data_IF_672137875133
#
_entry.id   IF_672137875133
#
_cell.length_a   1.000
_cell.length_b   1.000
_cell.length_c   1.000
_cell.angle_alpha   90.00
_cell.angle_beta   90.00
_cell.angle_gamma   90.00
#
_symmetry.space_group_name_H-M   'P 1'
#
loop_
_entity.id
_entity.type
_entity.pdbx_description
1 polymer ?
#
# COMPACT_ATOMS: atom_id res chain seq x y z
N UNK A 1 -38.87 28.94 -26.29
CA UNK A 1 -39.08 28.04 -24.95
C UNK A 1 -38.80 26.97 -24.82
N UNK A 2 -38.65 26.27 -26.00
CA UNK A 2 -37.62 24.64 -26.26
C UNK A 2 -36.53 24.41 -25.80
N UNK A 3 -35.19 25.41 -25.50
CA UNK A 3 -33.94 24.79 -24.66
C UNK A 3 -34.01 25.05 -23.04
N UNK A 4 -35.26 25.31 -22.36
CA UNK A 4 -35.48 24.60 -21.48
C UNK A 4 -36.04 23.76 -21.02
N UNK A 5 -36.61 22.86 -22.15
CA UNK A 5 -37.31 21.85 -21.62
C UNK A 5 -36.18 20.31 -22.59
N UNK A 6 -35.54 20.78 -23.17
CA UNK A 6 -34.12 19.75 -23.65
C UNK A 6 -33.20 20.08 -22.67
N UNK A 7 -32.92 20.69 -21.78
CA UNK A 7 -31.96 20.73 -20.55
C UNK A 7 -32.52 20.04 -19.16
N UNK A 8 -34.09 19.94 -19.08
CA UNK A 8 -34.52 19.33 -17.75
C UNK A 8 -35.00 17.81 -18.56
N UNK A 9 -35.44 17.33 -19.52
CA UNK A 9 -34.59 15.56 -20.25
C UNK A 9 -33.40 15.80 -19.99
N UNK A 10 -32.43 16.19 -20.66
CA UNK A 10 -30.62 15.86 -20.07
C UNK A 10 -30.70 15.30 -18.29
N UNK A 11 -31.28 15.82 -17.65
CA UNK A 11 -30.87 15.70 -16.14
C UNK A 11 -32.05 14.54 -15.76
N UNK A 12 -32.91 14.75 -16.66
CA UNK A 12 -34.01 13.23 -16.25
C UNK A 12 -33.07 12.22 -16.23
N UNK A 13 -32.07 12.35 -17.97
CA UNK A 13 -31.57 10.67 -18.61
C UNK A 13 -30.56 10.47 -17.27
N UNK A 14 -29.80 11.78 -17.64
CA UNK A 14 -28.83 11.60 -16.35
C UNK A 14 -28.65 10.98 -14.81
N UNK A 15 -29.96 11.57 -14.28
CA UNK A 15 -30.12 10.84 -12.98
C UNK A 15 -30.67 9.28 -13.43
N UNK A 16 -31.20 9.00 -14.42
CA UNK A 16 -31.80 7.60 -14.67
C UNK A 16 -30.59 6.30 -14.36
N UNK A 17 -29.39 6.91 -15.41
CA UNK A 17 -28.01 6.43 -15.39
C UNK A 17 -27.18 6.54 -14.34
N UNK A 18 -27.24 7.47 -13.27
CA UNK A 18 -26.74 7.66 -11.76
C UNK A 18 -27.01 6.55 -11.17
N UNK A 19 -28.51 6.25 -11.27
CA UNK A 19 -29.29 4.89 -10.73
C UNK A 19 -28.74 3.69 -11.13
N UNK A 20 -28.18 3.40 -11.59
CA UNK A 20 -28.13 2.00 -12.77
C UNK A 20 -26.48 2.21 -13.29
N UNK A 21 -25.75 1.91 -12.56
CA UNK A 21 -23.75 1.63 -12.67
C UNK A 21 -23.27 0.62 -13.34
N UNK A 22 -24.45 -0.18 -14.26
CA UNK A 22 -24.22 -1.17 -15.10
C UNK A 22 -24.44 -0.83 -16.69
N UNK A 23 -24.93 0.58 -16.32
CA UNK A 23 -25.59 0.91 -17.78
C UNK A 23 -26.78 0.91 -18.01
N UNK A 24 -27.59 1.64 -19.18
CA UNK A 24 -28.98 1.62 -19.58
C UNK A 24 -29.19 1.54 -20.69
N UNK A 25 -29.91 0.77 -21.06
CA UNK A 25 -30.34 0.64 -22.97
C UNK A 25 -31.13 1.97 -22.77
N UNK A 26 -32.04 1.83 -24.17
CA UNK A 26 -32.48 2.85 -24.98
C UNK A 26 -34.28 2.35 -23.98
N UNK A 27 -34.65 0.72 -23.82
CA UNK A 27 -35.24 0.45 -23.44
C UNK A 27 -35.94 0.67 -21.92
N UNK A 28 -34.65 0.70 -21.05
CA UNK A 28 -34.81 1.32 -19.92
C UNK A 28 -34.68 2.85 -20.16
N UNK A 29 -34.62 3.83 -20.60
CA UNK A 29 -34.61 4.99 -20.46
C UNK A 29 -35.81 5.57 -21.57
N UNK A 30 -36.75 4.79 -22.08
CA UNK A 30 -38.20 4.98 -22.30
C UNK A 30 -39.11 4.58 -21.31
N UNK A 31 -38.84 3.24 -20.53
CA UNK A 31 -39.19 2.90 -19.32
C UNK A 31 -39.76 3.88 -17.94
N UNK A 32 -38.12 4.74 -18.25
CA UNK A 32 -38.08 5.84 -17.02
C UNK A 32 -38.76 6.67 -17.31
N UNK A 33 -39.01 7.09 -18.46
CA UNK A 33 -39.92 8.60 -18.97
C UNK A 33 -40.59 8.14 -20.08
N UNK A 34 -41.93 8.35 -19.66
CA UNK A 34 -42.84 7.65 -20.65
C UNK A 34 -43.68 8.93 -21.37
N UNK A 35 -43.14 10.08 -20.89
CA UNK A 35 -44.04 11.37 -20.84
C UNK A 35 -43.45 11.94 -22.42
N UNK A 36 -42.33 11.09 -23.11
CA UNK A 36 -41.72 11.62 -24.13
C UNK A 36 -41.67 10.59 -25.34
N UNK A 37 -41.54 10.45 -26.76
CA UNK A 37 -41.87 9.74 -27.85
C UNK A 37 -40.30 9.76 -27.92
N UNK A 38 -39.89 8.49 -28.77
CA UNK A 38 -38.65 8.38 -29.11
C UNK A 38 -37.55 8.93 -30.27
N UNK A 39 -38.68 9.73 -31.13
CA UNK A 39 -38.01 10.64 -31.93
C UNK A 39 -37.56 12.02 -31.46
N UNK A 40 -37.37 11.87 -30.05
CA UNK A 40 -37.14 13.39 -29.36
C UNK A 40 -35.91 12.95 -28.47
N UNK A 41 -35.98 11.65 -27.92
CA UNK A 41 -35.05 10.80 -26.81
C UNK A 41 -33.37 10.70 -28.04
N UNK A 42 -33.51 10.36 -29.04
CA UNK A 42 -32.46 9.51 -29.91
C UNK A 42 -31.94 11.39 -30.08
N UNK A 43 -31.94 12.25 -30.67
CA UNK A 43 -31.11 13.71 -31.19
C UNK A 43 -30.99 13.96 -28.79
N UNK A 44 -30.99 14.23 -28.36
CA UNK A 44 -30.97 14.78 -26.85
C UNK A 44 -30.10 13.06 -26.99
N UNK A 45 -30.05 11.96 -26.38
CA UNK A 45 -29.06 10.86 -26.12
C UNK A 45 -27.38 11.02 -27.00
N UNK A 46 -27.93 11.44 -28.29
CA UNK A 46 -26.70 12.17 -29.12
C UNK A 46 -25.93 12.79 -29.08
N UNK A 47 -26.55 13.91 -28.88
CA UNK A 47 -26.63 14.99 -27.99
C UNK A 47 -25.11 15.12 -26.31
N UNK A 48 -26.18 14.16 -25.63
CA UNK A 48 -25.12 13.65 -24.76
C UNK A 48 -23.81 12.59 -24.71
N UNK A 49 -24.01 11.99 -25.94
CA UNK A 49 -22.76 10.94 -26.53
C UNK A 49 -21.87 12.16 -26.71
N UNK A 50 -22.18 13.13 -28.01
CA UNK A 50 -21.12 14.25 -28.26
C UNK A 50 -20.96 14.56 -27.13
N UNK A 51 -21.38 15.00 -26.18
CA UNK A 51 -21.03 15.73 -24.82
C UNK A 51 -20.33 15.18 -24.16
N UNK A 52 -19.90 14.08 -24.63
CA UNK A 52 -18.99 12.89 -23.29
C UNK A 52 -19.65 11.99 -22.53
N UNK A 53 -20.40 12.73 -22.03
CA UNK A 53 -21.15 12.17 -20.20
C UNK A 53 -21.66 10.35 -20.44
N UNK A 54 -21.68 9.71 -21.65
CA UNK A 54 -21.80 8.37 -21.63
C UNK A 54 -21.20 7.72 -22.65
N UNK A 55 -20.25 6.53 -22.21
CA UNK A 55 -19.93 5.26 -23.16
C UNK A 55 -20.91 4.57 -23.71
N UNK A 56 -20.53 4.03 -24.95
CA UNK A 56 -21.73 3.46 -25.83
C UNK A 56 -20.82 2.00 -25.89
N UNK A 57 -21.43 0.94 -25.07
CA UNK A 57 -21.11 -0.59 -25.36
C UNK A 57 -22.23 -1.17 -26.13
N UNK A 58 -21.95 -2.35 -27.10
CA UNK A 58 -22.65 -3.01 -27.23
C UNK A 58 -22.44 -4.35 -26.44
N UNK A 59 -23.58 -4.71 -25.89
CA UNK A 59 -23.34 -5.96 -25.19
C UNK A 59 -24.40 -6.98 -25.76
N UNK A 60 -24.22 -8.24 -26.39
CA UNK A 60 -25.59 -9.11 -26.97
C UNK A 60 -26.18 -8.74 -27.82
N UNK A 61 -26.09 -7.93 -28.80
CA UNK A 61 -26.78 -6.73 -29.73
C UNK A 61 -27.85 -5.70 -29.20
N UNK A 62 -27.44 -5.15 -28.29
CA UNK A 62 -28.24 -4.67 -27.61
C UNK A 62 -27.20 -3.14 -27.09
N UNK A 63 -27.50 -1.88 -27.44
CA UNK A 63 -26.85 -0.78 -26.92
C UNK A 63 -27.25 -0.55 -25.45
N UNK A 64 -26.32 -0.29 -24.60
CA UNK A 64 -25.83 -0.07 -23.42
C UNK A 64 -25.04 1.48 -23.20
N UNK A 65 -25.39 2.95 -22.66
CA UNK A 65 -25.09 3.63 -22.44
C UNK A 65 -24.46 3.41 -20.79
N UNK A 66 -23.21 3.90 -20.77
CA UNK A 66 -22.76 3.93 -19.47
C UNK A 66 -22.58 5.25 -19.16
N UNK A 67 -23.14 5.72 -18.08
CA UNK A 67 -22.20 7.07 -17.63
C UNK A 67 -20.73 7.07 -17.67
N UNK A 68 -20.21 8.07 -18.06
CA UNK A 68 -19.00 8.58 -17.74
C UNK A 68 -18.34 9.23 -16.17
N UNK A 69 -17.60 8.66 -15.70
CA UNK A 69 -17.42 9.18 -14.15
C UNK A 69 -16.76 10.48 -14.46
N UNK A 70 -17.62 11.50 -14.05
CA UNK A 70 -17.03 13.37 -14.65
C UNK A 70 -16.30 13.69 -13.62
N UNK A 71 -16.01 13.15 -13.10
CA UNK A 71 -15.01 13.62 -11.98
C UNK A 71 -13.34 13.97 -12.22
N UNK A 72 -12.36 13.00 -13.31
CA UNK A 72 -11.39 13.90 -13.93
C UNK A 72 -11.33 14.30 -15.31
N UNK A 73 -11.95 14.49 -15.96
CA UNK A 73 -12.11 15.00 -17.17
C UNK A 73 -12.31 16.69 -17.26
N UNK A 74 -13.24 16.93 -16.31
CA UNK A 74 -13.21 18.29 -16.09
C UNK A 74 -12.08 19.11 -15.33
N UNK A 75 -11.20 18.78 -15.10
CA UNK A 75 -9.34 19.42 -14.67
C UNK A 75 -9.00 19.32 -16.27
N UNK A 76 -9.17 18.91 -17.76
CA UNK A 76 -8.54 19.03 -18.86
C UNK A 76 -9.48 19.44 -19.64
N UNK A 77 -10.42 20.37 -19.38
CA UNK A 77 -11.16 20.98 -20.32
C UNK A 77 -10.16 22.41 -20.24
N UNK A 78 -9.94 22.39 -21.54
CA UNK A 78 -8.59 23.52 -22.64
C UNK A 78 -7.05 22.73 -22.51
N UNK A 79 -6.98 21.47 -22.09
CA UNK A 79 -5.66 20.80 -21.97
C UNK A 79 -5.07 20.77 -23.66
N UNK A 80 -3.74 20.93 -23.87
CA UNK A 80 -3.31 20.29 -25.56
C UNK A 80 -3.65 18.89 -25.72
N UNK A 81 -3.55 18.43 -26.86
CA UNK A 81 -3.71 16.97 -27.35
C UNK A 81 -2.68 15.77 -26.68
N UNK A 82 -1.57 16.57 -26.62
CA UNK A 82 -0.71 15.90 -25.95
C UNK A 82 -0.91 15.67 -24.58
N UNK A 83 -1.82 16.73 -23.92
CA UNK A 83 -1.72 16.12 -22.04
C UNK A 83 -2.96 15.67 -21.90
N UNK A 84 -4.12 14.92 -22.99
CA UNK A 84 -4.45 14.39 -22.94
C UNK A 84 -4.22 12.99 -23.41
N UNK A 85 -3.81 13.01 -24.03
CA UNK A 85 -3.41 11.45 -24.41
C UNK A 85 -1.94 11.19 -23.05
N UNK A 86 -1.22 11.35 -22.59
CA UNK A 86 -0.35 11.46 -21.69
C UNK A 86 -1.05 11.51 -19.99
N UNK A 87 -2.42 11.83 -19.94
CA UNK A 87 -3.30 11.72 -19.05
C UNK A 87 -3.76 10.43 -19.05
N UNK A 88 -4.63 9.84 -20.24
CA UNK A 88 -4.81 8.56 -20.24
C UNK A 88 -3.55 7.44 -20.33
N UNK A 89 -2.43 7.54 -20.53
CA UNK A 89 -1.99 6.72 -20.43
C UNK A 89 -1.48 6.32 -18.69
N UNK A 90 -1.42 7.56 -18.36
CA UNK A 90 -1.62 7.57 -16.74
C UNK A 90 -3.03 7.22 -15.73
N UNK A 91 -3.86 7.43 -16.38
CA UNK A 91 -5.16 6.52 -16.18
C UNK A 91 -5.39 4.96 -15.84
N UNK A 92 -4.81 4.35 -17.03
CA UNK A 92 -4.86 3.43 -17.60
C UNK A 92 -3.74 2.71 -16.71
N UNK A 93 -2.86 3.13 -16.46
CA UNK A 93 -1.67 2.49 -15.10
C UNK A 93 -2.47 2.27 -13.58
N UNK A 94 -3.00 3.22 -13.39
CA UNK A 94 -3.72 3.09 -12.07
C UNK A 94 -2.93 3.21 -11.21
N UNK A 95 -3.11 2.27 -9.93
CA UNK A 95 -2.37 2.10 -8.31
C UNK A 95 -0.80 1.80 -8.80
N UNK A 96 -0.15 1.13 -9.86
CA UNK A 96 1.11 0.88 -10.35
C UNK A 96 1.90 1.86 -10.72
N UNK A 97 0.96 2.88 -11.42
CA UNK A 97 1.63 3.97 -11.91
C UNK A 97 2.24 3.75 -13.46
N UNK A 98 3.50 4.47 -14.46
CA UNK A 98 3.80 4.74 -15.25
C UNK A 98 5.28 5.18 -15.06
N UNK A 99 6.07 4.52 -15.88
CA UNK A 99 7.53 4.90 -15.61
C UNK A 99 7.29 6.03 -16.73
N UNK A 100 8.06 7.05 -16.55
CA UNK A 100 8.53 8.09 -17.13
C UNK A 100 9.00 7.50 -19.00
N UNK A 101 9.64 6.69 -19.20
CA UNK A 101 10.06 5.69 -20.13
C UNK A 101 9.01 5.17 -20.72
N UNK A 102 8.07 4.44 -20.14
CA UNK A 102 6.99 3.95 -20.62
C UNK A 102 6.32 5.19 -21.56
N UNK A 103 5.85 5.81 -20.45
CA UNK A 103 5.27 7.17 -21.07
C UNK A 103 5.83 7.63 -22.48
N UNK A 104 7.04 7.98 -22.51
CA UNK A 104 7.74 8.52 -23.51
C UNK A 104 7.75 7.51 -24.92
N UNK A 105 7.59 6.01 -24.61
CA UNK A 105 7.28 5.63 -26.00
C UNK A 105 6.43 5.13 -26.54
N UNK A 106 5.17 5.04 -25.37
CA UNK A 106 3.87 5.44 -25.80
C UNK A 106 2.97 6.27 -26.38
N UNK A 107 4.11 7.59 -26.15
CA UNK A 107 3.05 8.80 -26.41
C UNK A 107 3.75 9.31 -27.65
N UNK A 108 5.18 8.57 -28.00
CA UNK A 108 5.50 9.41 -29.28
C UNK A 108 6.11 10.75 -28.70
N UNK A 109 6.16 11.43 -27.73
CA UNK A 109 6.81 12.72 -27.48
C UNK A 109 8.00 13.03 -27.13
N UNK A 110 8.89 14.09 -27.81
CA UNK A 110 10.27 14.36 -27.24
C UNK A 110 10.63 14.45 -25.72
N UNK A 111 11.64 13.96 -24.70
CA UNK A 111 11.42 14.57 -23.66
C UNK A 111 11.60 15.52 -23.44
N UNK A 112 11.93 16.60 -23.77
CA UNK A 112 11.96 18.20 -23.75
C UNK A 112 10.04 18.28 -23.16
N UNK A 113 9.48 18.18 -24.13
CA UNK A 113 7.79 18.27 -24.36
C UNK A 113 6.94 17.00 -23.52
N UNK A 114 7.30 15.93 -23.23
CA UNK A 114 7.22 15.58 -21.99
C UNK A 114 7.20 15.83 -20.73
N UNK A 115 8.75 16.47 -20.46
CA UNK A 115 8.77 17.06 -19.10
C UNK A 115 8.06 18.07 -18.65
N UNK A 116 7.72 19.21 -19.65
CA UNK A 116 6.58 19.82 -19.92
C UNK A 116 4.64 19.94 -19.39
N UNK A 117 5.07 18.72 -20.08
CA UNK A 117 3.28 17.97 -19.74
C UNK A 117 3.04 17.76 -18.37
N UNK A 118 4.46 17.24 -18.39
CA UNK A 118 4.13 16.53 -16.88
C UNK A 118 3.95 17.25 -15.74
N UNK A 119 4.83 18.26 -15.64
CA UNK A 119 5.23 19.47 -14.82
C UNK A 119 3.12 20.06 -15.10
N UNK A 120 3.49 20.21 -15.98
CA UNK A 120 2.03 21.19 -15.83
C UNK A 120 0.55 20.08 -15.00
N UNK A 121 0.76 18.91 -15.62
CA UNK A 121 -0.30 17.85 -14.93
C UNK A 121 -0.21 18.13 -13.38
N UNK A 122 1.00 18.39 -13.00
CA UNK A 122 1.60 17.80 -11.92
C UNK A 122 1.50 19.12 -10.65
N UNK A 123 1.35 20.21 -11.69
CA UNK A 123 1.09 21.75 -10.92
C UNK A 123 -0.49 21.74 -10.96
N UNK A 124 -1.07 21.39 -11.84
CA UNK A 124 -2.43 21.49 -11.67
C UNK A 124 -3.21 20.57 -10.66
N UNK A 125 -2.49 19.82 -9.81
CA UNK A 125 -2.52 18.64 -9.03
C UNK A 125 -3.77 17.74 -9.26
N UNK A 126 -2.87 17.11 -11.08
CA UNK A 126 -4.04 15.91 -11.12
C UNK A 126 -3.54 14.99 -11.67
N UNK A 127 -2.25 14.49 -11.44
CA UNK A 127 -1.34 13.63 -11.62
C UNK A 127 0.08 14.18 -10.38
N UNK A 128 0.78 12.94 -9.60
CA UNK A 128 1.87 13.18 -8.68
C UNK A 128 2.44 12.11 -9.24
N UNK A 129 4.17 12.72 -8.76
CA UNK A 129 5.16 11.69 -9.01
C UNK A 129 5.56 11.23 -7.92
N UNK A 130 5.86 9.74 -8.17
CA UNK A 130 5.83 8.69 -6.74
C UNK A 130 7.30 7.90 -7.19
N UNK A 131 8.44 7.84 -6.33
CA UNK A 131 9.62 7.05 -6.92
C UNK A 131 9.80 5.95 -6.13
N UNK A 132 9.98 4.99 -6.77
CA UNK A 132 9.35 3.61 -6.32
C UNK A 132 10.79 3.01 -4.87
N UNK A 133 10.24 2.49 -4.20
CA UNK A 133 11.02 2.10 -3.55
C UNK A 133 12.00 1.01 -3.51
N UNK A 134 11.80 -0.13 -3.84
CA UNK A 134 12.35 -1.17 -4.67
C UNK A 134 13.87 -0.71 -5.66
N UNK A 135 12.64 0.95 -6.43
CA UNK A 135 13.90 1.06 -7.79
C UNK A 135 14.16 2.84 -7.33
N UNK A 136 14.71 2.73 -6.20
CA UNK A 136 15.18 4.29 -5.91
C UNK A 136 15.20 5.49 -7.30
N UNK A 137 15.90 5.28 -8.48
CA UNK A 137 16.21 5.58 -9.65
C UNK A 137 14.71 5.49 -10.76
N UNK A 138 13.99 4.73 -10.29
CA UNK A 138 12.57 4.87 -11.48
C UNK A 138 11.90 5.94 -10.85
N UNK A 139 11.29 6.78 -11.45
CA UNK A 139 10.15 7.10 -11.05
C UNK A 139 8.71 7.32 -12.04
N UNK A 140 7.81 6.30 -11.40
CA UNK A 140 6.59 6.66 -11.55
C UNK A 140 5.41 7.65 -11.61
N UNK A 141 4.74 8.01 -12.41
CA UNK A 141 3.49 9.00 -12.49
C UNK A 141 2.07 8.45 -12.26
N UNK A 142 1.34 8.57 -11.65
CA UNK A 142 0.05 8.31 -11.12
C UNK A 142 -1.34 9.57 -10.96
N UNK A 143 -2.38 8.91 -11.11
CA UNK A 143 -3.31 9.81 -10.47
C UNK A 143 -3.30 10.13 -9.22
N UNK A 144 -3.55 12.03 -9.21
CA UNK A 144 -3.43 12.34 -7.74
C UNK A 144 -4.28 11.88 -6.28
N UNK A 145 -5.32 11.20 -6.13
CA UNK A 145 -5.87 10.84 -5.47
C UNK A 145 -5.81 9.78 -5.28
N UNK A 146 -5.07 8.83 -6.18
CA UNK A 146 -5.16 7.44 -5.87
C UNK A 146 -3.90 7.07 -5.07
N UNK A 147 -3.99 5.90 -4.36
CA UNK A 147 -2.83 5.79 -3.18
C UNK A 147 -1.71 4.66 -4.24
N UNK A 148 -0.39 4.83 -3.92
CA UNK A 148 0.76 3.81 -4.59
C UNK A 148 0.32 2.37 -3.84
N UNK A 149 0.53 1.45 -5.12
CA UNK A 149 0.53 0.25 -4.59
C UNK A 149 1.26 -0.09 -3.81
N UNK A 150 1.04 -1.60 -2.86
CA UNK A 150 2.41 -1.97 -1.91
C UNK A 150 3.67 -1.90 -2.53
N UNK A 151 3.72 -2.40 -3.84
CA UNK A 151 5.05 -2.43 -4.54
C UNK A 151 6.13 -1.38 -5.26
N UNK A 152 5.21 -0.21 -5.08
CA UNK A 152 6.02 0.70 -5.04
C UNK A 152 6.08 1.39 -4.04
N UNK A 153 5.10 1.34 -3.10
CA UNK A 153 5.37 2.61 -1.67
C UNK A 153 6.33 1.79 -0.62
N UNK A 154 6.62 0.05 -0.85
CA UNK A 154 7.31 -0.58 0.20
C UNK A 154 6.31 -0.94 1.29
N UNK A 155 4.77 -0.75 1.35
CA UNK A 155 4.40 -1.02 2.43
C UNK A 155 4.10 -0.15 3.61
N UNK A 156 4.06 -0.49 4.59
CA UNK A 156 3.92 0.16 6.03
C UNK A 156 4.90 0.63 6.63
N UNK A 157 6.26 -0.26 6.12
CA UNK A 157 7.43 0.58 6.86
C UNK A 157 8.05 1.68 6.22
N UNK A 158 7.48 2.27 4.94
CA UNK A 158 8.55 3.41 4.67
C UNK A 158 7.46 4.82 4.30
N UNK A 159 7.73 5.57 5.12
CA UNK A 159 7.09 7.47 4.78
C UNK A 159 8.30 7.80 4.16
N UNK A 160 7.76 8.96 2.66
CA UNK A 160 8.55 9.60 1.85
C UNK A 160 9.77 9.22 1.49
N UNK A 161 9.58 7.86 1.15
CA UNK A 161 10.58 6.95 0.89
C UNK A 161 11.82 6.41 1.75
N UNK A 162 11.75 7.13 2.85
CA UNK A 162 12.80 6.23 4.40
C UNK A 162 12.30 5.39 4.95
N UNK A 163 12.89 4.39 5.09
CA UNK A 163 12.23 3.20 5.78
C UNK A 163 12.54 3.41 7.48
N UNK A 164 11.53 3.67 7.73
CA UNK A 164 10.94 3.70 9.10
C UNK A 164 11.80 2.49 10.50
N UNK A 165 13.31 2.64 11.05
CA UNK A 165 13.12 1.45 11.38
C UNK A 165 13.05 1.57 12.89
N UNK A 166 13.14 3.22 13.43
CA UNK A 166 12.50 3.27 14.64
C UNK A 166 11.49 2.21 15.18
N UNK A 167 10.32 2.63 13.90
CA UNK A 167 8.87 2.41 14.24
C UNK A 167 8.82 0.68 14.36
N UNK A 168 9.46 0.23 12.91
CA UNK A 168 9.91 -1.18 13.11
C UNK A 168 10.16 -2.20 14.59
N UNK A 169 11.54 -1.54 15.27
CA UNK A 169 11.74 -1.37 16.36
C UNK A 169 11.00 -1.54 17.38
N UNK A 170 10.61 -0.36 17.70
CA UNK A 170 9.33 -0.32 18.52
C UNK A 170 8.13 -1.39 18.68
N UNK A 171 7.76 -1.76 17.09
CA UNK A 171 6.36 -2.16 16.70
C UNK A 171 7.43 -4.12 17.31
N UNK A 172 9.01 -4.36 17.42
CA UNK A 172 9.44 -5.97 17.36
C UNK A 172 9.15 -5.41 19.11
N UNK A 173 9.53 -4.92 20.11
CA UNK A 173 9.31 -4.78 21.38
C UNK A 173 7.90 -4.79 22.08
N UNK A 174 6.84 -4.14 20.97
CA UNK A 174 5.87 -4.29 21.63
C UNK A 174 5.06 -5.85 21.38
N UNK A 175 5.27 -6.06 20.19
CA UNK A 175 5.05 -7.20 19.63
C UNK A 175 5.37 -8.81 20.96
N UNK A 176 6.66 -8.63 21.07
CA UNK A 176 7.58 -9.70 21.76
C UNK A 176 6.96 -9.88 23.21
N UNK A 177 6.80 -7.84 23.90
CA UNK A 177 6.37 -8.00 25.00
C UNK A 177 4.82 -8.41 25.17
N UNK A 178 3.92 -8.23 24.24
CA UNK A 178 2.78 -9.33 24.07
C UNK A 178 2.46 -10.94 24.36
N UNK A 179 3.79 -11.15 23.42
CA UNK A 179 3.95 -12.72 23.70
C UNK A 179 4.35 -12.85 25.20
N UNK A 180 5.64 -12.17 25.43
CA UNK A 180 6.09 -12.38 26.53
C UNK A 180 5.16 -12.36 28.09
N UNK A 181 4.18 -11.49 27.95
CA UNK A 181 2.93 -11.32 28.88
C UNK A 181 1.77 -12.18 28.96
N UNK A 182 1.58 -12.78 27.49
CA UNK A 182 0.80 -14.18 27.82
C UNK A 182 1.38 -15.17 28.01
N UNK A 183 2.37 -15.75 27.77
CA UNK A 183 2.85 -16.64 28.01
C UNK A 183 3.53 -17.23 29.12
N UNK A 184 3.66 -15.63 30.46
CA UNK A 184 3.80 -15.46 32.24
C UNK A 184 2.80 -15.72 32.07
N UNK A 185 1.77 -15.22 32.39
CA UNK A 185 0.38 -15.22 33.01
C UNK A 185 0.02 -16.63 32.67
N UNK A 186 0.31 -17.50 32.05
CA UNK A 186 -0.07 -19.02 31.56
C UNK A 186 0.76 -19.77 32.08
N UNK A 187 1.81 -19.66 32.69
CA UNK A 187 3.03 -20.28 33.38
C UNK A 187 2.45 -21.30 34.17
N UNK A 188 1.73 -20.49 35.28
CA UNK A 188 1.08 -21.85 36.16
C UNK A 188 -0.12 -21.99 35.66
N UNK A 189 -0.39 -22.14 35.38
CA UNK A 189 -1.96 -22.44 34.53
C UNK A 189 -2.37 -23.74 35.51
N UNK A 190 -3.64 -23.65 36.13
CA UNK A 190 -4.03 -24.79 37.35
C UNK A 190 -4.62 -25.93 36.96
N UNK A 191 -4.94 -25.59 35.01
CA UNK A 191 -5.00 -27.04 34.28
C UNK A 191 -3.97 -27.82 33.86
N UNK A 192 -2.96 -27.44 34.27
CA UNK A 192 -1.52 -28.46 33.81
C UNK A 192 -0.50 -28.18 32.18
N UNK A 193 0.21 -27.89 32.50
CA UNK A 193 1.64 -27.62 31.13
C UNK A 193 0.81 -27.82 29.77
N UNK A 194 0.03 -28.58 29.75
CA UNK A 194 -0.05 -28.96 28.12
C UNK A 194 -0.85 -27.76 27.60
N UNK A 195 -2.17 -27.39 28.55
CA UNK A 195 -2.94 -26.77 28.37
C UNK A 195 -2.56 -25.32 28.45
N UNK A 196 -1.67 -24.62 29.01
CA UNK A 196 -1.05 -23.61 29.57
C UNK A 196 -0.24 -23.26 27.83
N UNK A 197 0.67 -24.32 27.17
CA UNK A 197 1.01 -24.21 26.37
C UNK A 197 0.74 -23.71 25.35
N UNK A 198 -0.65 -24.66 25.08
CA UNK A 198 -1.84 -23.91 23.83
C UNK A 198 -2.50 -22.99 23.84
N UNK A 199 -2.81 -21.96 25.26
CA UNK A 199 -2.95 -21.34 25.56
C UNK A 199 -1.86 -19.70 25.62
N UNK A 200 -0.63 -20.37 25.67
CA UNK A 200 0.36 -18.91 25.63
C UNK A 200 0.16 -18.41 24.14
N UNK A 201 -0.02 -19.35 23.25
CA UNK A 201 0.22 -19.06 21.82
C UNK A 201 -1.22 -17.75 21.41
N UNK A 202 -0.44 -17.12 20.36
CA UNK A 202 -1.30 -15.81 20.08
C UNK A 202 -1.61 -16.12 18.43
N UNK A 203 -2.55 -16.01 17.84
CA UNK A 203 -2.35 -15.43 16.35
C UNK A 203 -2.54 -13.99 15.59
N UNK A 204 -1.95 -14.11 14.96
CA UNK A 204 -1.31 -13.07 13.88
C UNK A 204 -2.59 -11.86 14.27
N UNK A 205 -3.81 -12.18 14.38
CA UNK A 205 -4.70 -10.77 14.26
C UNK A 205 -5.15 -10.06 15.90
N UNK A 206 -4.75 -11.21 16.89
CA UNK A 206 -4.75 -10.80 18.26
C UNK A 206 -3.71 -9.66 18.20
N UNK A 207 -2.46 -9.82 18.10
CA UNK A 207 -1.45 -9.20 18.03
C UNK A 207 -1.71 -7.90 17.34
N UNK A 208 -2.48 -7.93 16.25
CA UNK A 208 -2.22 -6.93 15.66
C UNK A 208 -3.61 -6.02 16.33
N UNK A 209 -4.34 -6.25 16.79
CA UNK A 209 -5.52 -5.70 17.65
C UNK A 209 -5.14 -5.17 18.79
N UNK A 210 -3.82 -5.44 19.50
CA UNK A 210 -3.11 -5.26 20.60
C UNK A 210 -2.72 -3.76 20.54
N UNK A 211 -2.09 -4.44 19.18
CA UNK A 211 -0.68 -2.96 18.39
C UNK A 211 -2.04 -2.08 18.35
N UNK A 212 -2.93 -2.15 17.69
CA UNK A 212 -3.88 -0.87 17.19
C UNK A 212 -4.81 -0.19 18.66
N UNK A 213 -5.04 -1.24 19.62
CA UNK A 213 -5.60 -0.50 20.90
C UNK A 213 -4.37 0.17 21.40
N UNK A 214 -3.21 -0.20 21.57
CA UNK A 214 -2.47 0.97 22.08
C UNK A 214 -2.27 2.35 21.20
N UNK A 215 -2.49 2.30 20.03
CA UNK A 215 -2.62 3.02 19.44
C UNK A 215 -0.73 3.83 18.97
N UNK A 216 -0.39 3.06 18.99
CA UNK A 216 1.16 3.49 18.29
C UNK A 216 1.39 3.81 17.17
N UNK A 217 0.90 3.29 16.12
CA UNK A 217 0.47 3.50 14.86
C UNK A 217 -0.54 4.93 14.43
N UNK A 218 0.26 5.84 13.49
CA UNK A 218 -0.99 6.39 13.07
C UNK A 218 -1.13 5.90 11.33
N UNK A 219 -0.43 5.11 10.83
CA UNK A 219 -0.34 4.10 9.89
C UNK A 219 -1.38 2.71 10.10
N UNK A 220 -2.53 2.23 9.05
CA UNK A 220 -3.35 1.53 9.43
C UNK A 220 -2.42 0.07 9.23
N UNK A 221 -2.16 -0.94 10.10
CA UNK A 221 -1.35 -2.02 9.74
C UNK A 221 -2.05 -2.87 9.46
N UNK A 222 -2.05 -3.82 8.69
CA UNK A 222 -2.30 -5.09 8.39
C UNK A 222 -2.00 -6.12 8.78
N UNK A 223 -2.96 -7.35 8.96
CA UNK A 223 -2.57 -8.49 9.80
C UNK A 223 -1.24 -9.09 9.02
N UNK A 224 -0.97 -8.72 7.65
CA UNK A 224 0.08 -9.29 6.91
C UNK A 224 1.17 -8.54 7.22
N UNK A 225 1.51 -7.12 7.81
CA UNK A 225 2.48 -6.88 8.34
C UNK A 225 2.78 -6.89 9.65
N UNK A 226 2.34 -7.14 10.32
CA UNK A 226 2.19 -7.68 11.83
C UNK A 226 2.95 -9.15 11.40
N UNK A 227 2.52 -9.97 10.50
CA UNK A 227 3.41 -11.05 10.79
C UNK A 227 4.50 -10.89 9.82
N UNK A 228 5.39 -10.47 9.12
CA UNK A 228 6.22 -9.80 9.04
C UNK A 228 7.49 -9.48 10.29
N UNK A 229 6.89 -8.50 11.05
CA UNK A 229 7.47 -8.45 12.56
C UNK A 229 7.70 -9.96 13.17
N UNK A 230 6.61 -10.61 13.18
CA UNK A 230 6.52 -11.65 14.20
C UNK A 230 7.32 -12.89 13.70
N UNK A 231 7.63 -12.53 12.39
CA UNK A 231 8.63 -13.30 11.72
C UNK A 231 10.06 -13.01 11.83
N UNK A 232 10.25 -11.96 12.23
CA UNK A 232 11.34 -11.00 12.68
C UNK A 232 12.06 -11.58 13.78
N UNK A 233 10.82 -11.89 14.98
CA UNK A 233 11.12 -12.54 16.33
C UNK A 233 11.07 -13.92 16.40
N UNK A 234 10.74 -14.22 15.68
CA UNK A 234 11.03 -15.76 15.31
C UNK A 234 12.65 -16.02 15.20
N UNK A 235 12.92 -15.35 14.06
CA UNK A 235 14.89 -15.35 13.54
C UNK A 235 15.57 -14.83 14.75
N UNK A 236 14.97 -13.99 15.34
CA UNK A 236 15.87 -13.37 16.35
C UNK A 236 15.87 -14.75 17.48
N UNK A 237 14.41 -15.67 17.48
CA UNK A 237 14.74 -16.70 18.79
C UNK A 237 14.24 -16.23 19.94
N UNK A 238 13.40 -15.27 20.02
CA UNK A 238 12.41 -14.77 21.18
C UNK A 238 11.10 -15.04 20.82
N UNK A 239 10.86 -15.93 20.06
CA UNK A 239 9.30 -16.38 19.87
C UNK A 239 9.49 -17.75 19.36
N UNK A 240 8.52 -18.87 19.02
CA UNK A 240 8.38 -19.55 18.03
C UNK A 240 6.72 -19.50 17.12
N UNK A 241 6.84 -20.24 16.12
CA UNK A 241 5.96 -20.02 15.49
C UNK A 241 5.33 -21.86 15.20
N UNK A 242 3.69 -21.78 15.52
CA UNK A 242 3.60 -23.04 15.03
C UNK A 242 2.05 -22.75 13.68
N UNK A 243 1.47 -23.90 13.48
CA UNK A 243 0.50 -23.79 12.63
C UNK A 243 -1.05 -24.87 13.26
N UNK A 244 -1.81 -24.02 13.22
CA UNK A 244 -2.75 -24.46 13.55
C UNK A 244 -3.51 -25.82 12.76
N UNK A 245 -4.15 -26.18 12.97
CA UNK A 245 -5.09 -27.09 12.00
C UNK A 245 -5.83 -26.33 10.89
N UNK A 246 -6.56 -25.29 11.26
CA UNK A 246 -7.19 -24.48 10.28
C UNK A 246 -6.59 -23.54 9.51
N UNK A 247 -4.82 -23.63 9.39
CA UNK A 247 -3.80 -23.25 8.63
C UNK A 247 -3.60 -22.24 9.14
N UNK A 248 -4.17 -21.32 10.38
CA UNK A 248 -3.61 -19.88 10.86
C UNK A 248 -2.33 -20.51 11.55
N UNK A 249 -1.66 -19.42 11.24
CA UNK A 249 -0.29 -19.19 12.29
C UNK A 249 -0.10 -18.51 13.58
N UNK A 250 0.34 -19.27 14.32
CA UNK A 250 0.35 -18.73 15.88
C UNK A 250 2.06 -18.95 16.50
N UNK A 251 2.10 -17.47 17.41
CA UNK A 251 3.22 -17.15 17.66
C UNK A 251 3.30 -17.34 19.21
N UNK A 252 4.58 -17.48 19.83
CA UNK A 252 4.88 -17.69 21.05
C UNK A 252 6.08 -17.43 21.67
N UNK A 253 5.99 -16.57 22.63
CA UNK A 253 7.52 -16.04 23.29
C UNK A 253 8.30 -17.27 23.75
N UNK A 254 9.76 -17.54 23.64
CA UNK A 254 10.31 -18.54 24.19
C UNK A 254 12.10 -17.62 24.61
N UNK A 255 11.98 -18.66 25.75
CA UNK A 255 13.18 -17.86 26.50
C UNK A 255 14.63 -18.73 25.68
N UNK A 256 15.56 -18.22 25.64
CA UNK A 256 16.91 -18.82 25.08
C UNK A 256 16.96 -20.18 26.04
N UNK A 257 17.50 -20.49 25.42
CA UNK A 257 17.46 -22.45 25.82
C UNK A 257 19.00 -22.61 26.89
N UNK A 258 19.94 -21.62 25.95
CA UNK A 258 21.21 -21.35 26.97
C UNK A 258 21.47 -19.91 26.96
N UNK A 259 22.55 -18.97 28.41
CA UNK A 259 22.77 -18.34 28.18
C UNK A 259 24.31 -17.45 27.30
N UNK A 260 23.65 -16.80 27.12
CA UNK A 260 25.38 -15.92 26.43
C UNK A 260 26.38 -16.98 26.36
N UNK A 261 27.41 -17.45 25.66
CA UNK A 261 29.05 -18.26 26.25
C UNK A 261 29.82 -16.76 26.65
N UNK A 262 30.20 -17.41 27.66
CA UNK A 262 31.67 -16.42 28.39
C UNK A 262 32.57 -15.75 27.30
N UNK A 263 32.70 -16.70 26.20
CA UNK A 263 33.35 -16.19 24.60
C UNK A 263 33.37 -14.70 24.87
N UNK A 264 31.89 -14.80 24.44
CA UNK A 264 31.44 -13.09 23.91
C UNK A 264 31.19 -12.08 25.31
N UNK A 265 31.17 -12.64 26.41
CA UNK A 265 31.45 -11.82 27.65
C UNK A 265 32.79 -10.92 27.81
N UNK A 266 33.82 -11.73 27.13
CA UNK A 266 35.17 -11.53 27.43
C UNK A 266 35.56 -10.22 25.85
N UNK A 267 36.11 -9.24 26.30
CA UNK A 267 37.06 -8.28 24.99
C UNK A 267 37.43 -9.33 24.12
N UNK A 268 38.37 -10.21 24.30
CA UNK A 268 38.66 -11.55 23.78
C UNK A 268 38.23 -11.77 22.64
N UNK A 269 36.79 -12.10 22.77
CA UNK A 269 35.88 -12.85 21.94
C UNK A 269 35.42 -12.36 20.71
N UNK A 270 35.41 -10.61 20.72
CA UNK A 270 35.11 -9.77 19.87
C UNK A 270 35.87 -9.18 19.65
N UNK A 271 36.88 -9.16 19.88
CA UNK A 271 38.64 -8.40 19.65
C UNK A 271 38.16 -8.65 18.13
N UNK A 272 38.47 -7.19 17.25
CA UNK A 272 38.66 -7.08 15.60
C UNK A 272 40.14 -7.79 15.24
N UNK A 273 40.92 -7.49 16.64
CA UNK A 273 42.46 -7.20 16.38
C UNK A 273 42.73 -8.97 17.16
N UNK A 274 42.06 -10.06 17.60
CA UNK A 274 42.34 -11.16 17.74
C UNK A 274 43.19 -11.79 17.55
N UNK A 275 43.50 -11.71 15.89
CA UNK A 275 44.39 -12.48 15.29
C UNK A 275 46.21 -12.01 15.08
N UNK A 276 45.77 -10.76 15.53
CA UNK A 276 47.28 -9.73 15.67
C UNK A 276 47.55 -9.57 17.02
N UNK A 277 46.66 -10.27 18.31
CA UNK A 277 47.17 -10.03 19.72
C UNK A 277 48.18 -11.11 19.81
N UNK A 278 49.54 -10.62 20.10
CA UNK A 278 50.51 -11.72 20.86
C UNK A 278 51.22 -11.55 22.08
N UNK A 279 51.69 -11.94 22.88
CA UNK A 279 52.84 -11.84 23.74
C UNK A 279 53.58 -10.70 23.11
N UNK A 280 54.39 -10.32 21.78
CA UNK A 280 55.17 -9.23 21.42
C UNK A 280 54.17 -8.71 20.32
N UNK A 281 55.17 -7.72 20.09
CA UNK A 281 54.62 -6.94 18.77
C UNK A 281 53.65 -4.88 19.51
N UNK A 282 53.11 -5.20 18.54
CA UNK A 282 52.34 -3.61 18.49
C UNK A 282 51.31 -4.33 19.02
N UNK A 283 50.17 -4.84 19.05
CA UNK A 283 48.64 -5.49 19.85
C UNK A 283 49.17 -6.46 20.38
N UNK A 284 49.38 -6.32 22.31
CA UNK A 284 49.05 -6.94 23.18
C UNK A 284 48.49 -7.14 24.19
N UNK A 285 48.13 -8.33 24.79
CA UNK A 285 47.43 -8.62 25.87
C UNK A 285 47.98 -6.97 26.93
N UNK A 286 49.02 -6.96 27.31
CA UNK A 286 49.41 -6.00 28.42
C UNK A 286 49.08 -4.82 27.91
N UNK A 287 49.02 -3.83 26.63
CA UNK A 287 48.46 -2.45 26.63
C UNK A 287 47.35 -3.03 26.29
N UNK A 288 46.55 -3.88 25.88
CA UNK A 288 45.50 -3.92 25.29
C UNK A 288 44.46 -2.59 26.29
N UNK A 289 43.76 -1.79 25.35
CA UNK A 289 42.79 -0.59 25.57
C UNK A 289 41.74 -1.56 25.66
N UNK A 290 40.72 -2.78 24.95
CA UNK A 290 39.72 -3.17 24.93
C UNK A 290 39.27 -3.94 26.61
N UNK A 291 40.54 -4.32 27.15
CA UNK A 291 40.60 -5.31 28.52
C UNK A 291 40.39 -4.09 29.79
N UNK A 292 41.11 -3.20 29.48
CA UNK A 292 41.55 -2.43 30.09
C UNK A 292 40.37 -1.27 30.73
N UNK A 293 39.49 -0.83 29.48
CA UNK A 293 38.29 -0.53 29.58
C UNK A 293 37.15 -1.31 30.19
N UNK A 294 37.15 -2.80 29.71
CA UNK A 294 36.37 -3.96 30.40
C UNK A 294 36.31 -4.24 31.58
N UNK A 295 37.69 -3.45 32.39
CA UNK A 295 37.38 -3.54 33.63
C UNK A 295 38.02 -2.78 34.76
N UNK A 296 37.49 -1.46 34.17
CA UNK A 296 37.24 0.06 34.64
C UNK A 296 35.21 -0.26 35.17
#
# INVERSE_FOLDING_TARGET
MSVKIEDQLKEKILNVAKKNPKGISHKDITAAIPEVSSAELVPVINELLQQEYFDLFNQNGVLVYKLKAQTSKQAVKGADNEEKVVYNLIEEAGNKGIWIRDIRVRSNLANTQLTKVLKNLESKKVIKAVKCVNASKKKVYMLYNLEPDRSISGGAWYQDQDFESEFVDILNVQCHRFLSQRADKIKNNPRGPIVGRTQSYATANEVQKYITDLGISKVELDVEDVITILNTLVYDGKAESSVYPDGSKVYRAIDPLIPAPGLVQVPCGVCPLIHSCDSTGLVTPQTCVYMKEWLE
#
